data_IF_763565238300
#
_entry.id   IF_763565238300
#
_cell.length_a   1.000
_cell.length_b   1.000
_cell.length_c   1.000
_cell.angle_alpha   90.00
_cell.angle_beta   90.00
_cell.angle_gamma   90.00
#
_symmetry.space_group_name_H-M   'P 1'
#
loop_
_entity.id
_entity.type
_entity.pdbx_description
1 polymer ?
#
# COMPACT_ATOMS: atom_id res chain seq x y z
N UNK A 1 -2.15 28.49 -14.87
CA UNK A 1 -2.73 27.33 -13.86
C UNK A 1 -2.00 26.20 -13.56
N UNK A 2 -2.31 25.48 -12.29
CA UNK A 2 -1.75 24.64 -11.90
C UNK A 2 -1.67 23.22 -12.56
N UNK A 3 -0.45 22.61 -12.65
CA UNK A 3 -0.09 21.25 -13.66
C UNK A 3 0.32 20.17 -13.27
N UNK A 4 -0.55 19.32 -13.33
CA UNK A 4 -0.45 18.12 -12.29
C UNK A 4 -0.46 16.92 -13.07
N UNK A 5 1.36 16.07 -12.93
CA UNK A 5 1.27 14.84 -13.82
C UNK A 5 1.08 13.38 -13.03
N UNK A 6 0.03 13.00 -13.47
CA UNK A 6 -0.15 11.62 -12.49
C UNK A 6 0.33 10.84 -13.16
N UNK A 7 1.43 9.73 -12.67
CA UNK A 7 2.75 8.92 -12.88
C UNK A 7 2.15 7.64 -13.16
N UNK A 8 1.20 7.41 -12.10
CA UNK A 8 0.54 6.05 -11.32
C UNK A 8 -0.43 5.97 -11.65
N UNK A 9 -1.46 4.60 -12.03
CA UNK A 9 -3.00 4.26 -11.80
C UNK A 9 -3.94 4.52 -10.69
N UNK A 10 -4.39 5.69 -10.74
CA UNK A 10 -5.09 6.09 -9.71
C UNK A 10 -6.56 5.90 -9.91
N UNK A 11 -7.21 5.76 -9.22
CA UNK A 11 -9.14 5.73 -9.28
C UNK A 11 -9.51 6.97 -10.24
N UNK A 12 -10.50 6.90 -11.01
CA UNK A 12 -11.11 7.96 -11.77
C UNK A 12 -11.67 9.02 -10.83
N UNK A 13 -12.27 8.51 -9.48
CA UNK A 13 -12.84 9.66 -9.08
C UNK A 13 -11.54 11.28 -8.42
N UNK A 14 -10.40 9.89 -8.05
CA UNK A 14 -9.54 10.93 -7.78
C UNK A 14 -8.78 12.31 -8.87
N UNK A 15 -9.20 11.54 -10.32
CA UNK A 15 -8.35 12.45 -11.33
C UNK A 15 -10.03 13.51 -11.65
N UNK A 16 -10.73 12.82 -11.36
CA UNK A 16 -12.00 13.86 -11.40
C UNK A 16 -12.02 15.26 -10.21
N UNK A 17 -11.57 14.61 -8.82
CA UNK A 17 -11.15 15.48 -7.78
C UNK A 17 -10.24 16.71 -8.89
N UNK A 18 -9.54 16.38 -8.70
CA UNK A 18 -7.81 16.93 -9.35
C UNK A 18 -8.39 18.02 -10.52
N UNK A 19 -9.32 17.18 -11.49
CA UNK A 19 -9.30 18.11 -12.50
C UNK A 19 -10.51 19.38 -12.48
N UNK A 20 -11.21 19.53 -11.01
CA UNK A 20 -12.05 20.58 -11.36
C UNK A 20 -11.06 21.77 -10.66
N UNK A 21 -9.65 21.72 -9.99
CA UNK A 21 -8.65 22.50 -9.48
C UNK A 21 -7.22 22.62 -10.03
N UNK A 22 -7.16 21.88 -11.21
CA UNK A 22 -5.77 22.18 -11.85
C UNK A 22 -5.93 21.29 -13.53
N UNK A 23 -4.84 21.27 -14.20
CA UNK A 23 -5.09 20.64 -15.78
C UNK A 23 -4.46 19.03 -15.19
N UNK A 24 -4.93 18.24 -15.39
CA UNK A 24 -4.12 16.93 -15.26
C UNK A 24 -4.04 16.60 -16.08
N UNK A 25 -2.40 15.88 -16.51
CA UNK A 25 -1.95 15.01 -17.14
C UNK A 25 -1.42 13.91 -16.72
N UNK A 26 -2.18 12.86 -17.64
CA UNK A 26 -2.18 10.86 -16.81
C UNK A 26 -1.10 10.42 -18.03
N UNK A 27 0.32 10.48 -17.28
CA UNK A 27 1.33 9.50 -18.00
C UNK A 27 1.71 8.68 -17.35
N UNK A 28 1.37 7.22 -17.37
CA UNK A 28 1.67 6.42 -16.70
C UNK A 28 3.00 5.38 -17.22
N UNK A 29 3.62 4.57 -16.40
CA UNK A 29 4.51 3.91 -17.01
C UNK A 29 5.61 4.20 -17.18
N UNK A 30 5.92 5.64 -16.78
CA UNK A 30 7.38 6.20 -17.48
C UNK A 30 8.61 5.99 -16.54
N UNK A 31 9.65 5.63 -17.30
CA UNK A 31 10.93 5.05 -16.60
C UNK A 31 11.44 6.38 -16.11
N UNK A 32 12.19 6.88 -15.32
CA UNK A 32 12.85 7.51 -14.57
C UNK A 32 13.98 8.92 -15.32
N UNK A 33 14.04 8.52 -16.51
CA UNK A 33 14.44 9.20 -17.38
C UNK A 33 13.75 9.92 -18.26
N UNK A 34 12.55 9.83 -18.56
CA UNK A 34 11.42 10.03 -19.08
C UNK A 34 10.73 10.86 -17.91
N UNK A 35 10.13 10.81 -16.62
CA UNK A 35 9.96 11.37 -15.79
C UNK A 35 10.63 12.30 -15.17
N UNK A 36 12.27 12.53 -15.34
CA UNK A 36 13.05 13.75 -15.12
C UNK A 36 12.78 14.58 -16.05
N UNK A 37 12.75 14.17 -17.23
CA UNK A 37 12.72 15.04 -18.66
C UNK A 37 11.31 15.83 -18.88
N UNK A 38 10.26 15.38 -18.11
CA UNK A 38 9.35 16.23 -17.78
C UNK A 38 8.60 16.84 -16.62
N UNK A 39 9.01 16.61 -15.50
CA UNK A 39 8.81 16.74 -14.27
C UNK A 39 8.92 18.49 -14.05
N UNK A 40 10.13 18.90 -14.54
CA UNK A 40 10.14 20.65 -14.42
C UNK A 40 8.68 21.34 -14.68
N UNK A 41 7.88 20.93 -15.78
CA UNK A 41 6.77 21.57 -16.41
C UNK A 41 5.57 21.26 -15.22
N UNK A 42 5.65 20.56 -14.25
CA UNK A 42 4.69 20.48 -12.95
C UNK A 42 4.78 21.08 -12.12
N UNK A 43 3.67 21.61 -11.56
CA UNK A 43 3.49 22.06 -10.04
C UNK A 43 3.45 20.51 -8.62
N UNK A 44 2.95 19.94 -8.96
CA UNK A 44 2.06 18.45 -8.31
C UNK A 44 2.80 17.56 -9.31
N UNK A 45 2.79 16.56 -8.34
CA UNK A 45 3.34 14.85 -9.38
C UNK A 45 2.31 13.52 -8.04
N UNK A 46 1.36 13.14 -8.70
CA UNK A 46 0.57 12.26 -7.99
C UNK A 46 1.14 11.24 -8.54
N UNK A 47 1.44 9.93 -7.51
CA UNK A 47 1.84 8.63 -7.37
C UNK A 47 1.04 8.18 -7.03
N UNK A 48 1.33 6.41 -6.88
CA UNK A 48 1.64 5.65 -6.06
C UNK A 48 3.14 4.63 -6.02
N UNK A 49 2.70 3.21 -5.91
CA UNK A 49 3.98 2.41 -5.76
C UNK A 49 4.97 2.05 -6.89
N UNK A 50 4.35 2.36 -8.39
CA UNK A 50 5.03 2.31 -9.26
C UNK A 50 6.37 3.44 -10.03
N UNK A 51 6.24 4.70 -9.50
CA UNK A 51 7.33 5.25 -9.70
C UNK A 51 8.01 6.14 -8.50
N UNK A 52 9.62 5.89 -9.03
CA UNK A 52 10.22 6.12 -8.39
C UNK A 52 10.40 8.31 -8.17
N UNK A 53 10.58 8.43 -7.14
CA UNK A 53 10.48 9.76 -6.91
C UNK A 53 11.82 10.01 -6.17
N UNK A 54 13.23 9.68 -6.95
CA UNK A 54 14.45 10.18 -6.82
C UNK A 54 14.97 11.66 -6.06
N UNK A 55 16.20 11.62 -5.74
CA UNK A 55 16.40 13.12 -5.74
C UNK A 55 17.17 13.56 -6.92
N UNK A 56 17.28 12.70 -7.78
CA UNK A 56 17.68 13.48 -9.08
C UNK A 56 16.00 14.10 -9.98
N UNK A 57 15.15 13.33 -10.06
CA UNK A 57 13.69 13.51 -10.56
C UNK A 57 13.63 15.07 -9.29
N UNK A 58 14.13 14.77 -8.71
CA UNK A 58 13.62 15.82 -7.52
C UNK A 58 14.35 17.34 -7.67
N UNK A 59 15.68 16.82 -8.11
CA UNK A 59 16.08 18.37 -8.98
C UNK A 59 16.30 18.99 -9.84
N UNK A 60 15.45 17.75 -10.88
CA UNK A 60 15.12 18.47 -12.83
C UNK A 60 13.61 18.94 -12.25
N UNK A 61 12.93 19.04 -11.25
CA UNK A 61 11.79 19.50 -11.03
C UNK A 61 11.72 20.94 -10.35
N UNK A 62 11.59 22.10 -11.50
CA UNK A 62 11.88 23.47 -10.80
C UNK A 62 10.89 23.31 -10.62
N UNK A 63 9.50 23.55 -11.01
CA UNK A 63 7.93 23.66 -10.99
C UNK A 63 7.16 22.88 -9.24
N UNK A 64 7.71 21.89 -8.87
CA UNK A 64 7.12 21.07 -8.42
C UNK A 64 7.45 21.49 -6.93
N UNK A 65 6.18 21.57 -6.29
CA UNK A 65 5.76 22.27 -4.73
C UNK A 65 5.02 21.20 -4.09
N UNK A 66 4.45 20.00 -4.82
CA UNK A 66 4.05 18.97 -3.75
C UNK A 66 3.66 17.62 -4.54
N UNK A 67 4.48 16.31 -3.83
CA UNK A 67 4.47 15.12 -4.31
C UNK A 67 3.09 14.38 -3.52
N UNK A 68 1.91 14.27 -3.98
CA UNK A 68 1.11 13.27 -3.89
C UNK A 68 1.12 11.62 -3.87
N UNK A 69 1.10 11.24 -2.62
CA UNK A 69 0.92 9.61 -2.47
C UNK A 69 -0.11 9.02 -2.50
N UNK A 70 -0.82 8.17 -3.69
CA UNK A 70 -1.92 7.81 -3.21
C UNK A 70 -1.64 6.64 -2.70
N UNK A 71 -1.18 6.36 -1.23
CA UNK A 71 -0.65 4.82 -0.46
C UNK A 71 -0.35 5.58 1.10
N UNK A 72 0.20 4.44 1.71
CA UNK A 72 0.16 4.68 3.40
C UNK A 72 1.80 4.84 2.90
N UNK A 73 2.44 4.10 2.56
CA UNK A 73 4.15 4.76 2.68
C UNK A 73 4.28 5.58 1.74
N UNK A 74 5.68 5.91 2.22
CA UNK A 74 6.32 6.74 1.00
C UNK A 74 7.49 6.67 0.55
N UNK A 75 8.13 5.24 0.73
CA UNK A 75 9.64 4.63 0.53
C UNK A 75 10.09 4.88 -1.19
N UNK A 76 9.22 5.06 -2.12
CA UNK A 76 9.71 5.66 -3.11
C UNK A 76 10.00 6.38 -3.32
N UNK A 77 9.43 7.47 -2.43
CA UNK A 77 10.06 9.14 -2.51
C UNK A 77 11.66 9.57 -1.88
N UNK A 78 12.22 9.99 -1.96
CA UNK A 78 13.56 10.30 -1.38
C UNK A 78 12.97 12.25 -0.78
N UNK A 79 12.27 11.66 0.44
CA UNK A 79 10.97 12.53 1.68
C UNK A 79 12.33 13.82 2.01
N UNK A 80 14.22 13.33 2.07
CA UNK A 80 15.37 14.61 2.56
C UNK A 80 15.51 15.30 1.35
N UNK A 81 15.38 14.46 0.47
CA UNK A 81 16.16 15.96 -0.87
C UNK A 81 14.27 16.69 -1.31
N UNK A 82 13.07 16.32 -1.20
CA UNK A 82 11.93 16.59 -1.09
C UNK A 82 11.72 18.38 -0.16
N UNK A 83 12.39 17.83 1.08
CA UNK A 83 12.54 18.93 2.00
C UNK A 83 13.62 19.76 1.90
N UNK A 84 14.52 19.47 1.29
CA UNK A 84 15.81 20.54 0.78
C UNK A 84 15.06 21.19 -0.54
N UNK A 85 14.48 21.21 -1.40
CA UNK A 85 13.72 21.60 -1.84
C UNK A 85 12.54 22.51 -1.91
N UNK A 86 11.68 21.99 -0.58
CA UNK A 86 10.75 23.17 -0.17
C UNK A 86 9.37 21.75 -0.83
N UNK A 87 9.63 20.62 -1.15
CA UNK A 87 8.73 20.17 -1.94
C UNK A 87 8.04 19.23 -1.08
N UNK A 88 6.58 20.01 -0.21
CA UNK A 88 5.72 19.01 0.04
C UNK A 88 5.51 17.04 -0.16
N UNK A 89 5.77 16.47 0.35
CA UNK A 89 5.32 15.15 0.52
C UNK A 89 3.98 14.91 1.28
N UNK A 90 3.16 14.10 0.79
CA UNK A 90 1.50 13.76 1.35
C UNK A 90 1.30 12.12 0.75
N UNK A 91 0.76 11.96 2.15
CA UNK A 91 0.20 10.31 1.47
C UNK A 91 -1.31 10.28 2.23
N UNK A 92 -1.80 9.04 1.79
CA UNK A 92 -3.05 8.74 2.75
C UNK A 92 -2.64 7.35 3.39
N UNK A 93 -2.48 7.83 4.64
CA UNK A 93 -2.13 6.86 5.76
C UNK A 93 -3.26 5.27 6.42
N UNK A 94 -3.91 5.80 5.54
CA UNK A 94 -5.33 4.97 6.29
C UNK A 94 -5.81 4.50 5.47
N UNK A 95 -5.74 4.61 4.10
CA UNK A 95 -6.63 4.33 3.26
C UNK A 95 -6.61 3.01 2.30
N UNK A 96 -5.66 1.85 3.39
CA UNK A 96 -5.62 0.50 2.76
C UNK A 96 -5.24 0.13 4.25
N UNK A 97 -5.49 0.49 5.23
CA UNK A 97 -5.39 -0.19 6.57
C UNK A 97 -6.28 -1.48 6.84
N UNK A 98 -7.32 -1.10 6.73
CA UNK A 98 -8.65 -2.32 6.52
C UNK A 98 -8.36 -3.37 5.93
N UNK A 99 -8.47 -3.26 4.49
CA UNK A 99 -8.37 -3.95 3.65
C UNK A 99 -7.17 -4.63 3.58
N UNK A 100 -5.59 -4.47 3.92
CA UNK A 100 -4.64 -4.97 3.92
C UNK A 100 -4.89 -6.01 5.20
N UNK A 101 -5.37 -5.40 6.23
CA UNK A 101 -5.33 -6.33 7.63
C UNK A 101 -6.09 -7.73 6.92
N UNK A 102 -7.87 -7.20 6.39
CA UNK A 102 -8.43 -8.12 5.82
C UNK A 102 -7.65 -9.54 5.05
N UNK A 103 -7.05 -8.68 4.31
CA UNK A 103 -6.42 -9.67 3.08
C UNK A 103 -5.39 -10.39 4.04
N UNK A 104 -4.72 -10.02 4.67
CA UNK A 104 -3.56 -10.83 5.53
C UNK A 104 -4.66 -12.11 6.30
N UNK A 105 -5.88 -12.11 7.38
CA UNK A 105 -6.34 -12.52 8.00
C UNK A 105 -7.14 -13.73 6.55
N UNK A 106 -7.75 -13.16 5.66
CA UNK A 106 -7.69 -14.19 4.82
C UNK A 106 -7.14 -15.46 4.17
N UNK A 107 -5.82 -14.92 3.90
CA UNK A 107 -4.59 -15.34 3.40
C UNK A 107 -3.98 -16.78 4.93
N UNK A 108 -4.63 -16.02 6.08
CA UNK A 108 -4.19 -16.81 7.34
C UNK A 108 -5.02 -18.40 7.23
N UNK A 109 -6.47 -17.55 6.77
CA UNK A 109 -7.73 -18.72 7.14
C UNK A 109 -7.87 -19.79 6.13
N UNK A 110 -7.26 -19.05 4.62
CA UNK A 110 -7.00 -20.26 3.71
C UNK A 110 -5.97 -20.58 3.61
N UNK A 111 -4.85 -20.65 3.81
CA UNK A 111 -3.41 -21.62 4.37
C UNK A 111 -4.08 -22.57 5.90
N UNK A 112 -4.32 -21.96 6.62
CA UNK A 112 -4.95 -23.27 7.65
C UNK A 112 -6.17 -24.16 7.19
N UNK A 113 -6.82 -23.68 6.17
CA UNK A 113 -8.00 -24.41 5.88
C UNK A 113 -8.00 -25.36 4.53
N UNK A 114 -6.71 -24.94 3.46
CA UNK A 114 -6.60 -25.92 2.56
C UNK A 114 -7.31 -25.16 1.03
N UNK A 115 -8.05 -23.68 1.69
CA UNK A 115 -9.59 -23.39 0.72
C UNK A 115 -9.05 -23.40 -0.60
N UNK A 116 -7.81 -23.07 -1.17
CA UNK A 116 -7.27 -22.96 -2.59
C UNK A 116 -7.03 -24.14 -3.17
N UNK A 117 -6.40 -25.20 -2.34
CA UNK A 117 -6.47 -26.68 -2.77
C UNK A 117 -7.56 -27.44 -2.92
N UNK A 118 -8.36 -27.23 -1.92
CA UNK A 118 -9.56 -27.72 -2.04
C UNK A 118 -10.90 -27.72 -3.18
N UNK A 119 -10.65 -25.65 -3.53
CA UNK A 119 -11.51 -25.35 -4.44
C UNK A 119 -11.01 -26.25 -5.64
N UNK A 120 -9.82 -25.96 -5.46
CA UNK A 120 -9.42 -26.79 -7.13
C UNK A 120 -9.59 -28.03 -7.13
N UNK A 121 -9.55 -28.92 -6.51
CA UNK A 121 -10.15 -30.36 -6.13
C UNK A 121 -11.51 -30.36 -6.53
N UNK A 122 -12.25 -29.59 -5.95
CA UNK A 122 -13.45 -29.94 -6.61
C UNK A 122 -13.80 -29.55 -7.81
N UNK A 123 -13.38 -28.38 -8.27
CA UNK A 123 -13.61 -28.14 -9.84
C UNK A 123 -13.30 -29.19 -10.61
N UNK A 124 -12.71 -29.79 -10.26
CA UNK A 124 -11.85 -31.34 -11.02
C UNK A 124 -12.57 -32.83 -11.01
N UNK A 125 -14.17 -32.55 -9.81
CA UNK A 125 -15.07 -33.42 -9.44
C UNK A 125 -14.40 -34.27 -8.38
N UNK A 126 -13.14 -33.96 -7.98
CA UNK A 126 -12.95 -34.57 -6.52
C UNK A 126 -13.79 -34.45 -5.20
N UNK A 127 -13.92 -35.22 -4.52
CA UNK A 127 -14.45 -34.92 -3.42
C UNK A 127 -13.60 -35.68 -2.27
N UNK A 128 -12.43 -35.05 -2.03
CA UNK A 128 -11.43 -35.32 -1.12
C UNK A 128 -11.23 -34.65 0.46
N UNK A 129 -12.54 -35.40 1.03
CA UNK A 129 -12.31 -34.39 2.11
C UNK A 129 -11.35 -34.67 3.60
N UNK A 130 -11.27 -36.17 3.53
CA UNK A 130 -9.60 -36.07 4.37
C UNK A 130 -8.39 -35.36 4.06
N UNK A 131 -7.98 -35.24 2.90
CA UNK A 131 -6.79 -34.38 2.41
C UNK A 131 -6.96 -33.11 2.79
N UNK A 132 -8.20 -32.02 3.01
CA UNK A 132 -8.19 -30.90 2.88
C UNK A 132 -8.77 -30.75 4.51
N UNK A 133 -8.44 -31.48 5.88
CA UNK A 133 -8.66 -30.96 7.13
C UNK A 133 -8.79 -30.44 7.67
N UNK A 134 -7.20 -28.99 7.52
CA UNK A 134 -6.62 -28.14 7.97
C UNK A 134 -6.53 -28.24 9.53
N UNK A 135 -6.20 -27.30 10.01
CA UNK A 135 -6.21 -26.93 11.35
C UNK A 135 -7.03 -25.36 11.77
N UNK A 136 -7.67 -25.86 13.06
CA UNK A 136 -8.44 -24.07 13.78
C UNK A 136 -7.14 -23.48 14.43
N UNK A 137 -7.61 -21.72 14.13
CA UNK A 137 -6.91 -21.14 14.82
C UNK A 137 -7.15 -21.01 16.21
N UNK A 138 -8.29 -21.53 16.80
CA UNK A 138 -8.63 -20.85 18.14
C UNK A 138 -7.77 -21.65 19.12
N UNK A 139 -7.01 -20.51 19.76
CA UNK A 139 -6.26 -21.09 21.25
C UNK A 139 -4.60 -21.63 19.94
N UNK A 140 -4.39 -21.02 18.92
CA UNK A 140 -3.00 -21.09 18.31
C UNK A 140 -2.53 -19.73 18.45
N UNK A 141 -1.28 -19.95 18.90
CA UNK A 141 -0.69 -18.47 18.84
C UNK A 141 0.40 -17.59 17.90
N UNK A 142 -0.26 -16.60 17.41
CA UNK A 142 -0.16 -15.63 15.80
C UNK A 142 0.91 -14.68 16.67
N UNK A 143 2.33 -14.79 15.59
CA UNK A 143 3.09 -13.55 16.26
C UNK A 143 2.56 -12.67 15.40
N UNK A 144 2.96 -11.33 15.67
CA UNK A 144 2.99 -10.17 14.75
C UNK A 144 4.13 -9.48 14.92
N UNK A 145 5.21 -9.36 13.92
CA UNK A 145 6.20 -8.64 13.76
C UNK A 145 5.61 -7.29 13.06
N UNK A 146 5.40 -6.05 13.67
CA UNK A 146 5.02 -4.84 13.31
C UNK A 146 3.58 -4.61 14.01
N UNK A 147 3.88 -3.78 15.19
CA UNK A 147 1.92 -3.70 15.68
C UNK A 147 2.12 -1.91 14.99
N UNK A 148 2.02 -1.64 13.85
CA UNK A 148 1.77 -0.44 13.52
C UNK A 148 0.27 -0.56 13.32
N UNK A 149 -0.79 0.14 12.36
CA UNK A 149 -1.77 0.67 12.10
C UNK A 149 -2.77 -1.07 11.56
N UNK A 150 -2.01 -1.82 10.83
CA UNK A 150 -2.25 -3.14 9.69
C UNK A 150 -2.00 -4.27 10.93
N UNK A 151 -1.05 -4.14 11.72
CA UNK A 151 -0.49 -5.16 12.26
C UNK A 151 -1.37 -4.97 13.99
N UNK A 152 -1.54 -3.85 14.04
CA UNK A 152 -2.41 -4.22 15.51
C UNK A 152 -4.08 -4.71 15.11
N UNK A 153 -4.22 -4.05 13.67
CA UNK A 153 -5.96 -4.59 13.30
C UNK A 153 -5.80 -6.08 13.57
N UNK A 154 -4.92 -7.05 13.04
CA UNK A 154 -4.79 -8.06 12.53
C UNK A 154 -4.81 -8.85 14.46
N UNK A 155 -3.27 -8.47 14.84
CA UNK A 155 -4.22 -8.48 16.46
C UNK A 155 -4.69 -8.33 16.92
N UNK A 156 -6.22 -7.75 17.10
CA UNK A 156 -7.29 -7.41 17.72
C UNK A 156 -7.85 -8.48 17.09
N UNK A 157 -8.43 -8.95 15.69
CA UNK A 157 -9.19 -9.68 14.94
C UNK A 157 -8.90 -11.13 15.65
N UNK A 158 -7.47 -11.64 15.64
CA UNK A 158 -7.20 -12.63 15.49
C UNK A 158 -7.42 -12.97 17.30
N UNK A 159 -7.09 -11.84 18.39
CA UNK A 159 -7.53 -12.70 19.77
C UNK A 159 -9.54 -12.56 19.56
N UNK A 160 -9.77 -12.19 19.00
CA UNK A 160 -11.28 -12.00 18.82
C UNK A 160 -11.57 -12.98 17.85
N UNK A 161 -10.94 -13.67 17.43
CA UNK A 161 -10.88 -14.98 16.89
C UNK A 161 -10.59 -16.30 17.96
N UNK A 162 -10.07 -16.03 19.20
CA UNK A 162 -9.48 -16.57 20.53
C UNK A 162 -8.19 -17.18 19.95
N UNK A 163 -7.23 -16.31 19.72
CA UNK A 163 -5.98 -16.72 19.22
C UNK A 163 -5.24 -16.24 20.47
N UNK A 164 -4.05 -16.43 20.96
CA UNK A 164 -3.43 -15.90 21.88
C UNK A 164 -2.19 -15.26 20.49
N UNK A 165 -2.11 -13.79 21.09
CA UNK A 165 -0.96 -13.29 20.27
C UNK A 165 0.05 -12.51 20.72
N UNK A 166 1.02 -12.40 20.14
CA UNK A 166 2.46 -12.16 20.92
C UNK A 166 2.78 -11.43 19.86
N UNK A 167 3.65 -10.17 19.58
CA UNK A 167 3.75 -9.24 18.94
C UNK A 167 5.66 -8.50 19.32
N UNK A 168 6.16 -8.53 18.38
CA UNK A 168 7.12 -7.88 18.06
C UNK A 168 7.27 -5.70 17.69
N UNK A 169 7.60 -5.21 17.98
CA UNK A 169 7.51 -3.95 17.57
C UNK A 169 8.48 -3.26 17.87
N UNK A 170 9.46 -2.52 17.12
CA UNK A 170 10.80 -2.01 17.27
C UNK A 170 10.66 -0.20 18.61
N UNK A 171 9.55 0.66 18.28
CA UNK A 171 8.95 1.31 18.60
C UNK A 171 7.58 1.39 19.78
N UNK A 172 7.08 -0.08 20.50
CA UNK A 172 6.28 -0.16 20.95
C UNK A 172 7.24 -0.89 22.43
N UNK A 173 6.97 0.20 23.18
CA UNK A 173 6.94 -0.97 24.76
C UNK A 173 6.35 -1.87 25.17
N UNK A 174 7.05 -3.06 25.85
CA UNK A 174 6.48 -3.97 26.60
C UNK A 174 5.44 -3.90 28.03
N UNK A 175 5.52 -2.34 28.08
CA UNK A 175 4.42 -1.98 29.48
C UNK A 175 3.12 -2.38 29.08
#
# INVERSE_FOLDING_TARGET
MTKVLVSDPIDQAGIDILSQVAQVDQRTGLSPEELKGIIGEYDALMIRSGTQVTADVIAAADRLRIVGRAGVGVDNVDVPAATQRGVLVVNSPEGNTIAAAEHALALLLSLSRHVPQAHASMRQGAWDRKKYVGNELYKKVLGVVGLGKIGSHVAKVAKSMGMDVIAYDPFVSSE
#
